data_IF_725709854843
#
_entry.id   IF_725709854843
#
_cell.length_a   1.000
_cell.length_b   1.000
_cell.length_c   1.000
_cell.angle_alpha   90.00
_cell.angle_beta   90.00
_cell.angle_gamma   90.00
#
_symmetry.space_group_name_H-M   'P 1'
#
loop_
_entity.id
_entity.type
_entity.pdbx_description
1 polymer ?
#
# COMPACT_ATOMS: atom_id res chain seq x y z
N UNK A 1 46.57 -39.79 -15.62
CA UNK A 1 46.20 -40.44 -14.07
C UNK A 1 46.33 -39.44 -12.89
N UNK A 2 45.03 -39.22 -12.41
CA UNK A 2 43.96 -39.68 -11.70
C UNK A 2 42.44 -39.09 -12.07
N UNK A 3 41.19 -39.56 -13.08
CA UNK A 3 40.53 -40.67 -12.91
C UNK A 3 39.31 -39.90 -11.74
N UNK A 4 38.24 -39.53 -12.63
CA UNK A 4 37.11 -39.83 -12.22
C UNK A 4 36.28 -40.57 -10.94
N UNK A 5 36.96 -39.26 -9.86
CA UNK A 5 36.02 -39.81 -8.88
C UNK A 5 34.79 -38.66 -8.35
N UNK A 6 34.76 -37.48 -9.00
CA UNK A 6 33.91 -36.92 -8.60
C UNK A 6 32.10 -37.26 -9.27
N UNK A 7 32.46 -37.39 -10.39
CA UNK A 7 30.80 -37.55 -11.17
C UNK A 7 30.11 -38.92 -10.77
N UNK A 8 30.54 -39.74 -9.89
CA UNK A 8 29.94 -40.75 -9.43
C UNK A 8 28.88 -40.69 -8.32
N UNK A 9 29.04 -39.90 -7.34
CA UNK A 9 28.32 -39.56 -6.30
C UNK A 9 27.24 -39.46 -6.60
N UNK A 10 27.06 -38.36 -7.60
CA UNK A 10 25.96 -37.33 -7.14
C UNK A 10 24.80 -38.41 -8.47
N UNK A 11 24.85 -39.51 -9.10
CA UNK A 11 23.91 -40.13 -9.69
C UNK A 11 23.60 -41.20 -9.22
N UNK A 12 23.79 -41.69 -8.06
CA UNK A 12 23.85 -43.04 -7.29
C UNK A 12 22.85 -42.93 -6.32
N UNK A 13 22.40 -41.51 -5.91
CA UNK A 13 21.36 -40.86 -5.10
C UNK A 13 20.00 -40.97 -5.75
N UNK A 14 20.11 -41.25 -6.55
CA UNK A 14 18.67 -41.17 -7.66
C UNK A 14 18.36 -42.60 -8.08
N UNK A 15 18.90 -43.50 -7.80
CA UNK A 15 18.56 -44.86 -8.11
C UNK A 15 18.78 -45.83 -6.98
N UNK A 16 19.03 -45.61 -5.85
CA UNK A 16 18.86 -46.42 -4.94
C UNK A 16 17.58 -46.21 -4.04
N UNK A 17 16.50 -46.80 -4.53
CA UNK A 17 15.37 -47.33 -3.93
C UNK A 17 15.22 -47.24 -2.29
N UNK A 18 14.40 -46.17 -2.01
CA UNK A 18 13.54 -46.11 -0.86
C UNK A 18 12.34 -46.03 -2.10
N UNK A 19 11.25 -47.10 -2.28
CA UNK A 19 10.08 -47.33 -2.68
C UNK A 19 9.42 -46.55 -1.53
N UNK A 20 9.32 -45.30 -1.20
CA UNK A 20 8.33 -45.09 -0.63
C UNK A 20 7.12 -45.54 -1.49
N UNK A 21 5.73 -45.83 -1.18
CA UNK A 21 4.34 -45.32 -2.01
C UNK A 21 4.37 -44.01 -2.03
N UNK A 22 4.72 -43.72 -3.42
CA UNK A 22 4.39 -42.47 -3.84
C UNK A 22 2.83 -42.36 -3.94
N UNK A 23 1.96 -42.38 -2.93
CA UNK A 23 0.85 -42.37 -2.69
C UNK A 23 0.35 -40.98 -3.77
N UNK A 24 -0.03 -41.11 -4.95
CA UNK A 24 -0.55 -39.81 -5.47
C UNK A 24 -1.23 -39.06 -4.55
N UNK A 25 -0.49 -38.05 -4.44
CA UNK A 25 -1.42 -37.42 -3.33
C UNK A 25 -2.62 -36.70 -4.25
N UNK A 26 -3.69 -37.16 -4.32
CA UNK A 26 -5.03 -36.72 -4.26
C UNK A 26 -4.86 -35.42 -4.52
N UNK A 27 -4.89 -34.08 -5.53
CA UNK A 27 -4.50 -32.76 -4.88
C UNK A 27 -5.98 -32.13 -4.99
N UNK A 28 -6.97 -33.12 -4.83
CA UNK A 28 -8.11 -32.90 -4.58
C UNK A 28 -8.64 -32.98 -2.85
N UNK A 29 -8.00 -33.97 -2.39
CA UNK A 29 -8.12 -33.84 -1.10
C UNK A 29 -7.20 -33.35 -0.14
N UNK A 30 -6.09 -32.81 -0.68
CA UNK A 30 -4.79 -31.95 0.31
C UNK A 30 -6.04 -30.20 0.43
N UNK A 31 -6.18 -30.89 2.00
CA UNK A 31 -6.48 -29.15 2.59
C UNK A 31 -5.37 -28.22 2.61
N UNK A 32 -5.77 -27.13 1.58
CA UNK A 32 -5.01 -26.62 1.39
C UNK A 32 -3.79 -25.74 2.75
N UNK A 33 -2.59 -26.34 2.74
CA UNK A 33 -1.82 -26.28 4.06
C UNK A 33 -2.16 -24.97 4.55
N UNK A 34 -2.24 -24.53 5.60
CA UNK A 34 -1.97 -23.24 6.58
C UNK A 34 -1.40 -22.32 6.15
N UNK A 35 -0.11 -22.85 5.36
CA UNK A 35 0.71 -21.14 5.11
C UNK A 35 -0.08 -21.05 3.78
N UNK A 36 -1.08 -21.24 3.22
CA UNK A 36 -2.08 -20.39 1.99
C UNK A 36 -2.92 -19.94 2.93
N UNK A 37 -2.79 -20.18 4.12
CA UNK A 37 -4.54 -19.58 4.65
C UNK A 37 -3.83 -17.89 4.33
N UNK A 38 -5.09 -16.94 4.03
CA UNK A 38 -5.15 -15.11 3.56
C UNK A 38 -4.96 -14.73 4.92
N UNK A 39 -4.07 -14.33 5.60
CA UNK A 39 -3.97 -13.03 6.64
C UNK A 39 -5.10 -11.99 6.53
N UNK A 40 -6.57 -12.20 7.01
CA UNK A 40 -7.47 -10.98 6.57
C UNK A 40 -7.07 -9.64 7.27
N UNK A 41 -7.66 -8.60 7.13
CA UNK A 41 -7.30 -7.55 8.30
C UNK A 41 -7.26 -7.54 9.19
N UNK A 42 -7.55 -7.43 10.96
CA UNK A 42 -7.89 -7.63 11.97
C UNK A 42 -9.27 -7.43 11.87
N UNK A 43 -10.09 -7.77 12.43
CA UNK A 43 -11.95 -7.83 12.30
C UNK A 43 -12.58 -8.25 11.50
N UNK A 44 -12.16 -8.16 10.23
CA UNK A 44 -12.62 -8.63 8.71
C UNK A 44 -12.70 -10.36 8.85
N UNK A 45 -14.23 -10.63 8.35
CA UNK A 45 -14.33 -11.90 7.81
C UNK A 45 -14.44 -12.64 6.48
N UNK A 46 -13.89 -11.69 5.55
CA UNK A 46 -13.92 -11.44 4.46
C UNK A 46 -12.53 -10.93 3.97
N UNK A 47 -11.97 -11.21 2.77
CA UNK A 47 -10.95 -10.49 1.90
C UNK A 47 -11.19 -8.92 1.69
N UNK A 48 -10.87 -7.75 1.53
CA UNK A 48 -11.43 -6.61 1.67
C UNK A 48 -11.11 -6.29 0.16
N UNK A 49 -12.09 -5.47 -0.78
CA UNK A 49 -11.79 -4.83 -1.86
C UNK A 49 -12.83 -3.42 -1.67
N UNK A 50 -11.90 -2.47 -2.41
CA UNK A 50 -11.84 -1.05 -1.21
C UNK A 50 -12.15 0.12 -2.48
N UNK A 51 -12.86 1.16 -2.30
CA UNK A 51 -12.84 2.02 -3.56
C UNK A 51 -11.75 3.17 -3.17
N UNK A 52 -11.37 3.76 -3.65
CA UNK A 52 -10.46 4.56 -3.56
C UNK A 52 -11.36 5.83 -3.89
N UNK A 53 -11.04 6.55 -2.39
CA UNK A 53 -11.63 7.57 -1.96
C UNK A 53 -12.83 7.87 -1.24
N UNK A 54 -13.02 8.54 -0.61
CA UNK A 54 -14.71 9.14 0.43
C UNK A 54 -15.23 10.28 0.53
N UNK A 55 -16.10 10.14 -0.04
CA UNK A 55 -16.97 11.41 -0.10
C UNK A 55 -16.77 12.07 1.62
N UNK A 56 -16.23 13.69 2.29
CA UNK A 56 -16.47 14.05 3.05
C UNK A 56 -17.95 14.13 4.14
N UNK A 57 -18.91 14.15 3.38
CA UNK A 57 -20.33 14.26 3.43
C UNK A 57 -20.56 12.72 4.20
N UNK A 58 -21.20 12.89 5.72
CA UNK A 58 -21.68 11.27 5.78
C UNK A 58 -23.55 11.26 5.76
N UNK A 59 -24.06 11.80 4.76
CA UNK A 59 -25.01 10.83 4.22
C UNK A 59 -24.65 11.25 2.77
N UNK A 60 -23.64 11.11 2.31
CA UNK A 60 -23.26 10.54 0.74
C UNK A 60 -22.60 9.72 1.02
N UNK A 61 -21.78 9.46 2.09
CA UNK A 61 -20.65 8.37 2.72
C UNK A 61 -21.85 7.06 2.60
N UNK A 62 -23.17 7.10 3.72
CA UNK A 62 -24.04 6.40 3.72
C UNK A 62 -24.75 5.67 2.59
N UNK A 63 -24.77 6.78 1.61
CA UNK A 63 -25.37 6.19 -0.20
C UNK A 63 -24.49 5.90 -0.58
N UNK A 64 -23.86 6.24 -0.36
CA UNK A 64 -22.90 5.06 -1.55
C UNK A 64 -22.42 3.93 -0.82
N UNK A 65 -21.94 4.04 0.44
CA UNK A 65 -22.22 2.21 1.14
C UNK A 65 -23.13 1.49 0.73
N UNK A 66 -24.55 2.00 0.93
CA UNK A 66 -25.70 1.23 0.10
C UNK A 66 -25.80 1.06 -1.30
N UNK A 67 -24.81 1.22 -1.97
CA UNK A 67 -24.93 1.22 -3.39
C UNK A 67 -24.21 -0.06 -3.71
N UNK A 68 -22.74 -0.13 -2.83
CA UNK A 68 -21.74 -0.67 -3.15
C UNK A 68 -22.00 -2.22 -2.29
N UNK A 69 -22.54 -1.67 -1.38
CA UNK A 69 -23.03 -3.45 -0.62
C UNK A 69 -24.19 -4.00 -1.74
N UNK A 70 -25.20 -3.52 -2.32
CA UNK A 70 -26.67 -3.65 -2.91
C UNK A 70 -25.82 -4.24 -4.02
N UNK A 71 -24.27 -3.45 -5.08
CA UNK A 71 -24.53 -4.18 -6.21
C UNK A 71 -22.74 -4.82 -6.00
N UNK A 72 -22.56 -5.30 -4.62
CA UNK A 72 -21.21 -5.91 -4.71
C UNK A 72 -19.77 -5.16 -5.10
N UNK A 73 -19.64 -4.13 -4.91
CA UNK A 73 -18.78 -3.18 -5.70
C UNK A 73 -17.30 -2.88 -4.44
N UNK A 74 -17.19 -3.64 -3.26
CA UNK A 74 -16.46 -3.45 -2.54
C UNK A 74 -16.91 -3.68 -0.84
N UNK A 75 -16.17 -3.48 -0.06
CA UNK A 75 -16.27 -3.40 1.59
C UNK A 75 -15.01 -2.53 2.49
N UNK A 76 -15.14 -1.61 1.91
CA UNK A 76 -14.14 -0.28 2.76
C UNK A 76 -13.45 0.30 1.72
N UNK A 77 -12.83 1.26 2.54
CA UNK A 77 -12.18 2.67 1.52
C UNK A 77 -10.17 2.15 1.50
N UNK A 78 -9.79 2.61 0.60
CA UNK A 78 -8.20 2.86 0.29
C UNK A 78 -7.96 3.90 -0.69
N UNK A 79 -7.68 5.03 -0.19
CA UNK A 79 -7.99 5.67 1.07
C UNK A 79 -9.29 6.11 1.43
N UNK A 80 -9.45 6.09 2.22
CA UNK A 80 -10.59 6.91 2.94
C UNK A 80 -10.12 8.14 3.47
N UNK A 81 -11.36 8.91 3.93
CA UNK A 81 -11.67 10.86 4.46
C UNK A 81 -10.35 10.97 5.44
N UNK A 82 -9.84 11.79 5.28
CA UNK A 82 -8.28 12.20 5.66
C UNK A 82 -8.47 12.33 7.99
N UNK A 83 -7.45 11.92 7.96
CA UNK A 83 -7.30 11.12 9.64
C UNK A 83 -7.87 12.18 10.47
N UNK A 84 -8.23 12.97 10.82
CA UNK A 84 -8.56 14.29 11.64
C UNK A 84 -9.75 14.50 11.94
N UNK A 85 -9.46 14.93 13.21
CA UNK A 85 -11.03 15.00 14.34
C UNK A 85 -12.08 15.46 13.36
N UNK A 86 -11.63 16.55 12.55
CA UNK A 86 -13.42 16.65 11.34
C UNK A 86 -13.97 15.85 10.83
N UNK A 87 -13.43 14.28 10.67
CA UNK A 87 -14.27 13.47 10.56
C UNK A 87 -14.67 12.54 11.29
N UNK A 88 -14.38 12.58 12.58
CA UNK A 88 -15.01 11.66 14.02
C UNK A 88 -16.26 10.76 13.26
N UNK A 89 -17.22 11.86 12.79
CA UNK A 89 -19.02 10.81 12.76
C UNK A 89 -18.22 10.53 11.62
N UNK A 90 -17.53 10.02 10.70
CA UNK A 90 -17.66 9.18 9.49
C UNK A 90 -16.75 7.84 10.13
N UNK A 91 -15.63 8.05 10.81
CA UNK A 91 -15.13 7.00 11.64
C UNK A 91 -15.87 6.42 12.80
N UNK A 92 -16.83 6.98 13.27
CA UNK A 92 -17.77 6.47 14.40
C UNK A 92 -18.79 5.74 13.75
N UNK A 93 -19.24 6.08 12.32
CA UNK A 93 -20.22 5.20 11.48
C UNK A 93 -19.63 3.93 10.94
N UNK A 94 -18.19 4.33 10.38
CA UNK A 94 -17.62 3.30 10.09
C UNK A 94 -17.13 1.75 11.11
N UNK A 95 -17.05 2.14 12.01
CA UNK A 95 -16.82 1.69 13.18
C UNK A 95 -17.83 0.52 13.54
N UNK A 96 -19.23 1.18 13.54
CA UNK A 96 -20.37 0.93 13.92
C UNK A 96 -20.88 -0.42 12.68
N UNK A 97 -20.72 -0.25 11.94
CA UNK A 97 -20.86 -0.99 10.35
C UNK A 97 -19.64 -2.17 10.00
N UNK A 98 -18.84 -1.78 10.64
CA UNK A 98 -17.46 -2.59 10.22
C UNK A 98 -16.99 -2.53 9.48
N UNK A 99 -16.80 -1.09 9.04
CA UNK A 99 -16.16 -0.91 7.52
C UNK A 99 -14.66 -0.89 7.47
N UNK A 100 -13.75 -1.59 7.29
CA UNK A 100 -12.34 -0.99 7.11
C UNK A 100 -11.86 0.12 6.41
N UNK A 101 -10.92 1.17 6.57
CA UNK A 101 -10.50 1.81 6.08
C UNK A 101 -8.85 2.10 6.47
N UNK A 102 -8.57 2.90 5.19
CA UNK A 102 -6.85 2.81 5.48
C UNK A 102 -7.73 4.51 5.07
N UNK A 103 -6.66 5.87 6.14
CA UNK A 103 -7.30 7.08 6.05
C UNK A 103 -6.44 7.63 5.49
N UNK A 104 -6.19 9.15 4.76
CA UNK A 104 -4.99 9.98 4.62
C UNK A 104 -4.42 10.36 5.58
N UNK A 105 -3.24 10.74 5.51
CA UNK A 105 -2.63 11.48 7.04
C UNK A 105 -3.66 12.85 7.01
N UNK A 106 -3.19 13.65 8.21
CA UNK A 106 -3.17 14.81 8.42
C UNK A 106 -2.13 15.71 7.73
N UNK A 107 -2.57 16.86 7.16
CA UNK A 107 -1.41 17.36 6.17
C UNK A 107 -1.20 17.00 4.87
N UNK A 108 -1.23 15.99 4.65
CA UNK A 108 -1.67 15.09 2.80
C UNK A 108 -0.01 14.83 2.74
N UNK A 109 0.45 15.49 1.85
CA UNK A 109 1.74 15.14 1.31
C UNK A 109 3.12 15.45 2.14
N UNK A 110 2.60 15.96 3.26
CA UNK A 110 3.68 17.03 4.93
C UNK A 110 3.81 15.48 5.32
N UNK A 111 3.29 14.28 5.11
CA UNK A 111 3.62 12.73 6.04
C UNK A 111 4.67 12.41 5.75
N UNK A 112 4.95 12.29 4.18
CA UNK A 112 6.08 12.14 3.45
C UNK A 112 7.59 13.12 4.14
N UNK A 113 7.49 14.08 4.71
CA UNK A 113 8.47 14.65 4.94
C UNK A 113 9.24 15.05 6.49
N UNK A 114 9.87 13.95 6.51
CA UNK A 114 10.85 14.02 7.80
C UNK A 114 10.79 15.43 8.30
N UNK A 115 9.81 15.60 9.80
CA UNK A 115 9.85 16.60 10.55
C UNK A 115 8.83 17.51 9.96
N UNK A 116 7.99 17.18 9.07
CA UNK A 116 6.96 17.98 8.65
C UNK A 116 5.48 18.04 10.07
N UNK A 117 4.61 18.78 9.60
CA UNK A 117 3.63 18.94 10.55
C UNK A 117 3.09 17.73 10.45
N UNK A 118 2.54 16.98 9.59
CA UNK A 118 1.60 15.49 9.83
C UNK A 118 1.85 14.93 11.16
N UNK A 119 0.90 14.76 12.03
CA UNK A 119 0.96 14.54 13.27
C UNK A 119 -0.47 14.27 13.70
N UNK A 120 -0.82 12.88 14.53
CA UNK A 120 -1.91 13.03 14.96
C UNK A 120 -2.14 13.76 16.15
N UNK A 121 -2.92 14.86 16.50
CA UNK A 121 -3.39 15.23 17.60
C UNK A 121 -4.37 14.35 18.47
N UNK A 122 -4.32 15.05 20.02
CA UNK A 122 -5.02 13.72 20.81
C UNK A 122 -6.34 14.27 20.54
N UNK A 123 -6.93 14.71 19.81
CA UNK A 123 -7.86 15.30 19.26
C UNK A 123 -8.64 14.39 18.02
N UNK A 124 -7.42 13.81 17.22
CA UNK A 124 -7.41 12.99 16.41
C UNK A 124 -7.80 11.59 16.79
N UNK A 125 -6.73 11.47 17.68
CA UNK A 125 -6.59 10.22 18.17
C UNK A 125 -8.28 9.56 19.02
N UNK A 126 -8.80 10.87 19.50
CA UNK A 126 -10.53 10.11 20.06
C UNK A 126 -10.81 9.69 18.89
N UNK A 127 -10.88 10.68 17.56
CA UNK A 127 -11.80 10.34 16.51
C UNK A 127 -11.37 8.93 16.09
N UNK A 128 -10.48 8.32 16.55
CA UNK A 128 -9.87 7.16 14.89
C UNK A 128 -9.85 6.26 16.53
N UNK A 129 -9.96 5.88 18.07
CA UNK A 129 -10.15 5.31 18.59
C UNK A 129 -11.13 4.33 18.92
N UNK A 130 -12.43 5.27 18.67
CA UNK A 130 -13.70 4.59 18.18
C UNK A 130 -13.43 3.39 17.43
N UNK A 131 -12.90 3.41 16.08
CA UNK A 131 -12.61 1.94 15.04
C UNK A 131 -11.89 1.55 15.82
N UNK A 132 -10.72 1.06 16.97
CA UNK A 132 -10.14 0.36 17.31
C UNK A 132 -10.86 0.02 18.69
N UNK A 133 -11.84 0.23 19.39
CA UNK A 133 -12.86 0.24 19.98
C UNK A 133 -13.75 -0.68 19.96
N UNK A 134 -14.22 -0.89 18.35
CA UNK A 134 -15.12 -1.46 18.18
C UNK A 134 -14.49 -2.67 17.16
N UNK A 135 -13.05 -2.26 17.03
CA UNK A 135 -12.20 -3.59 16.29
C UNK A 135 -12.21 -3.75 14.91
N UNK A 136 -12.67 -2.40 14.71
CA UNK A 136 -12.78 -2.23 13.43
C UNK A 136 -11.44 -1.42 12.39
N UNK A 137 -10.49 -2.61 11.46
CA UNK A 137 -9.68 -1.88 10.65
C UNK A 137 -9.70 -0.39 10.46
N UNK A 138 -8.52 -0.38 10.65
CA UNK A 138 -8.03 1.31 9.96
C UNK A 138 -6.55 1.27 10.49
N UNK A 139 -6.14 2.26 8.87
CA UNK A 139 -4.58 2.41 9.38
C UNK A 139 -4.76 3.50 8.57
N UNK A 140 -3.04 4.52 8.38
CA UNK A 140 -3.04 5.83 7.77
C UNK A 140 -1.80 5.53 6.93
N UNK A 141 -2.04 5.89 5.46
CA UNK A 141 -1.21 5.90 4.37
C UNK A 141 0.01 6.29 4.34
N UNK A 142 1.20 6.04 4.27
CA UNK A 142 2.32 6.16 4.27
C UNK A 142 2.59 6.04 2.85
N UNK A 143 2.29 6.52 1.84
CA UNK A 143 2.05 6.28 0.39
C UNK A 143 3.40 6.51 0.34
N UNK A 144 3.93 5.76 -1.66
CA UNK A 144 5.06 5.72 -1.90
C UNK A 144 6.60 6.31 -0.93
N UNK A 145 6.59 5.80 -0.33
CA UNK A 145 7.68 6.65 0.74
C UNK A 145 8.68 6.49 0.41
N UNK A 146 9.46 5.04 -0.41
CA UNK A 146 10.56 4.85 -1.13
C UNK A 146 11.11 6.39 -1.95
N UNK A 147 10.17 6.88 -2.63
CA UNK A 147 10.07 7.75 -3.38
C UNK A 147 10.89 8.63 -2.92
N UNK A 148 10.51 9.31 -1.72
CA UNK A 148 10.87 10.51 -1.35
C UNK A 148 12.24 10.62 -0.96
N UNK A 149 13.21 8.68 -0.93
CA UNK A 149 14.59 9.02 -0.40
C UNK A 149 15.18 8.85 -2.20
N UNK A 150 14.18 8.84 -3.09
CA UNK A 150 14.86 9.11 -4.19
C UNK A 150 14.83 9.85 -5.38
N UNK A 151 13.48 11.04 -4.95
CA UNK A 151 13.06 11.86 -6.10
C UNK A 151 12.46 13.31 -4.93
N UNK A 152 11.52 12.73 -4.45
CA UNK A 152 11.48 13.81 -3.35
C UNK A 152 11.96 14.56 -2.91
N UNK A 153 12.62 14.10 -1.51
CA UNK A 153 13.30 14.61 -0.60
C UNK A 153 14.44 16.07 -0.87
N UNK A 154 14.76 16.27 -2.36
CA UNK A 154 15.67 17.41 -2.65
C UNK A 154 15.39 18.13 -3.76
N UNK A 155 13.60 17.72 -4.01
CA UNK A 155 12.78 18.75 -5.24
C UNK A 155 12.06 20.14 -4.57
N UNK A 156 12.38 20.90 -4.94
CA UNK A 156 12.09 22.09 -3.87
C UNK A 156 10.88 22.25 -4.53
N UNK A 157 10.56 22.28 -5.79
CA UNK A 157 9.29 22.52 -6.12
C UNK A 157 8.04 21.69 -5.98
N UNK A 158 8.19 20.32 -5.45
CA UNK A 158 7.62 19.18 -4.63
C UNK A 158 7.25 19.88 -3.44
N UNK A 159 8.33 20.81 -3.06
CA UNK A 159 7.74 21.14 -1.36
C UNK A 159 7.37 21.83 -1.38
N UNK A 160 7.85 22.92 -2.70
CA UNK A 160 6.58 24.66 -2.62
C UNK A 160 5.04 23.53 -2.98
N UNK A 161 4.61 22.67 -3.25
CA UNK A 161 3.52 22.20 -3.54
C UNK A 161 2.79 21.93 -2.46
N UNK A 162 3.65 20.95 -1.75
CA UNK A 162 3.55 20.21 0.01
C UNK A 162 3.34 21.01 0.67
N UNK A 163 4.21 22.44 0.54
CA UNK A 163 3.88 23.48 1.95
C UNK A 163 3.24 24.21 1.54
N UNK A 164 2.94 25.11 0.20
CA UNK A 164 2.09 26.43 0.03
C UNK A 164 2.49 27.40 0.35
N UNK A 165 2.32 28.01 1.14
CA UNK A 165 2.17 29.58 1.57
C UNK A 165 3.11 29.37 2.88
N UNK A 166 3.75 28.40 3.25
CA UNK A 166 4.25 27.61 4.41
C UNK A 166 5.79 27.24 4.55
N UNK A 167 5.96 27.10 2.89
CA UNK A 167 7.31 26.64 2.09
C UNK A 167 8.58 27.50 3.12
N UNK A 168 8.70 28.84 2.88
CA UNK A 168 9.54 29.58 3.21
C UNK A 168 9.79 28.98 5.05
N UNK A 169 9.46 28.88 5.65
CA UNK A 169 9.26 28.34 6.78
C UNK A 169 10.18 27.01 6.90
N UNK A 170 9.58 26.27 6.38
CA UNK A 170 9.67 24.79 5.78
C UNK A 170 10.89 24.22 5.09
N UNK A 171 11.10 25.34 4.20
CA UNK A 171 12.31 24.65 3.23
C UNK A 171 13.93 24.22 3.66
N UNK A 172 14.18 24.62 5.23
CA UNK A 172 15.31 23.47 5.65
C UNK A 172 14.78 22.38 6.22
N UNK A 173 14.00 21.88 5.86
CA UNK A 173 13.63 20.21 5.79
C UNK A 173 14.24 19.38 4.30
N UNK A 174 14.49 20.14 2.88
CA UNK A 174 15.06 19.91 1.69
C UNK A 174 16.24 19.34 2.10
N UNK A 175 16.50 17.85 1.57
CA UNK A 175 17.86 17.54 1.55
C UNK A 175 18.90 18.12 0.55
N UNK A 176 20.29 18.85 0.94
CA UNK A 176 21.05 18.40 0.04
C UNK A 176 21.10 17.43 -1.30
N UNK A 177 21.70 17.80 -2.17
CA UNK A 177 21.72 16.89 -3.41
C UNK A 177 22.38 15.61 -3.26
N UNK A 178 23.64 16.21 -2.51
CA UNK A 178 25.22 15.67 -2.60
C UNK A 178 24.78 14.19 -1.73
N UNK A 179 23.90 14.18 -0.98
CA UNK A 179 23.21 13.21 -0.18
C UNK A 179 22.22 12.29 -0.12
N UNK A 180 21.02 12.55 -1.65
CA UNK A 180 20.65 11.68 -2.40
C UNK A 180 19.43 11.26 -1.84
N UNK A 181 18.76 12.00 -1.47
CA UNK A 181 17.79 11.80 -0.21
C UNK A 181 17.60 11.56 1.31
N UNK A 182 18.97 11.24 1.72
CA UNK A 182 19.25 11.22 3.03
C UNK A 182 19.82 12.04 3.92
N UNK A 183 19.81 12.11 4.95
CA UNK A 183 20.06 12.97 6.04
C UNK A 183 21.67 13.21 5.80
N UNK A 184 21.90 12.50 5.64
CA UNK A 184 23.69 12.40 5.55
C UNK A 184 24.19 11.54 4.57
N UNK A 185 25.17 11.34 3.74
CA UNK A 185 25.28 10.60 2.78
C UNK A 185 25.99 8.81 3.48
N UNK A 186 25.18 7.29 4.02
CA UNK A 186 25.48 6.75 4.23
C UNK A 186 26.69 5.68 3.85
N UNK A 187 27.80 6.00 5.25
CA UNK A 187 29.00 4.80 4.61
C UNK A 187 29.10 3.44 5.39
N UNK A 188 28.14 3.10 5.08
CA UNK A 188 27.68 1.29 5.48
C UNK A 188 26.40 1.56 5.04
N UNK A 189 26.10 -0.40 5.25
CA UNK A 189 24.48 -0.79 4.80
C UNK A 189 23.86 -0.37 6.04
N UNK A 190 24.52 -0.55 7.30
CA UNK A 190 23.67 -0.59 8.46
C UNK A 190 23.85 1.10 8.71
N UNK A 191 24.42 2.08 8.73
CA UNK A 191 23.67 3.57 8.18
C UNK A 191 22.84 3.74 7.72
N UNK A 192 22.44 3.12 6.06
CA UNK A 192 21.71 3.05 5.58
C UNK A 192 20.44 2.55 6.15
N UNK A 193 20.30 1.49 6.38
CA UNK A 193 19.23 0.91 7.06
C UNK A 193 18.83 1.53 8.19
N UNK A 194 19.64 2.10 9.17
CA UNK A 194 19.30 3.17 10.89
C UNK A 194 18.48 4.51 10.06
N UNK A 195 19.10 4.80 9.15
CA UNK A 195 18.31 5.79 8.73
C UNK A 195 16.70 6.18 7.89
N UNK A 196 16.60 4.80 6.96
CA UNK A 196 15.59 4.18 6.70
C UNK A 196 14.59 3.86 7.52
N UNK A 197 15.40 3.19 8.60
CA UNK A 197 14.26 2.92 9.77
C UNK A 197 13.96 3.87 10.76
N UNK A 198 14.49 4.89 10.51
CA UNK A 198 14.53 5.82 11.49
C UNK A 198 13.73 7.28 10.91
N UNK A 199 13.48 7.18 9.86
CA UNK A 199 12.66 7.74 8.69
C UNK A 199 11.24 7.27 9.31
N UNK A 200 10.67 5.55 8.92
CA UNK A 200 9.66 5.13 8.37
C UNK A 200 9.45 5.31 10.21
N UNK A 201 9.85 4.88 11.28
CA UNK A 201 9.84 4.57 12.62
C UNK A 201 8.94 6.30 13.36
N UNK A 202 9.88 7.67 12.41
CA UNK A 202 9.36 8.54 12.89
C UNK A 202 8.08 8.72 12.69
N UNK A 203 7.49 8.09 11.23
CA UNK A 203 6.00 8.66 10.74
C UNK A 203 5.11 7.65 11.26
N UNK A 204 5.68 6.48 11.68
CA UNK A 204 4.85 5.59 12.51
C UNK A 204 4.25 6.03 14.03
N UNK A 205 5.48 6.55 14.31
CA UNK A 205 5.20 7.07 15.77
C UNK A 205 3.97 8.56 15.88
N UNK A 206 3.99 8.98 14.40
CA UNK A 206 3.46 10.43 14.05
C UNK A 206 1.82 9.87 13.83
N UNK A 207 1.64 8.62 13.81
CA UNK A 207 0.57 7.80 13.18
C UNK A 207 -0.14 6.87 14.56
N UNK A 208 0.54 7.30 15.48
CA UNK A 208 0.81 6.37 16.91
C UNK A 208 0.18 5.24 16.19
N UNK A 209 0.76 4.40 15.84
CA UNK A 209 1.00 3.26 15.12
C UNK A 209 0.01 2.64 14.40
N UNK A 210 -0.76 3.20 13.46
CA UNK A 210 -1.78 2.94 12.70
C UNK A 210 -1.27 3.52 11.28
N UNK A 211 0.14 3.12 11.05
CA UNK A 211 0.79 3.34 9.55
C UNK A 211 0.73 2.17 8.65
N UNK A 212 0.13 2.03 7.85
CA UNK A 212 0.26 1.48 6.34
C UNK A 212 1.75 1.63 5.73
N UNK A 213 2.18 1.14 5.20
CA UNK A 213 3.33 1.06 4.05
C UNK A 213 2.78 0.73 2.79
N UNK A 214 2.57 1.74 1.99
CA UNK A 214 2.22 1.68 0.64
C UNK A 214 3.97 2.19 0.03
N UNK A 215 4.28 0.90 -1.02
CA UNK A 215 5.09 1.66 -1.69
C UNK A 215 5.44 0.84 -3.50
N UNK A 216 5.86 1.31 -4.42
CA UNK A 216 5.73 0.92 -5.29
C UNK A 216 7.48 0.74 -6.10
N UNK A 217 7.87 1.78 -5.89
CA UNK A 217 9.68 2.28 -6.35
C UNK A 217 10.42 1.35 -5.35
N UNK A 218 10.53 0.96 -4.86
CA UNK A 218 11.20 0.17 -3.78
C UNK A 218 10.62 -0.93 -2.81
N UNK A 219 11.63 -1.91 -2.46
CA UNK A 219 11.62 -3.22 -1.83
C UNK A 219 11.30 -2.80 0.16
N UNK A 220 10.95 -1.53 0.73
CA UNK A 220 11.02 -0.89 1.84
C UNK A 220 9.76 -1.68 2.50
N UNK A 221 9.09 -2.52 2.13
CA UNK A 221 7.34 -2.94 2.70
C UNK A 221 7.77 -3.91 3.60
N UNK A 222 9.07 -4.73 3.04
CA UNK A 222 9.51 -6.13 3.94
C UNK A 222 9.87 -5.41 5.61
N UNK A 223 10.79 -4.04 5.26
CA UNK A 223 11.26 -3.29 6.69
C UNK A 223 10.36 -2.86 7.60
N UNK A 224 9.41 -2.21 6.50
CA UNK A 224 8.08 -1.48 7.44
C UNK A 224 6.95 -2.65 8.35
N UNK A 225 7.17 -3.84 7.05
CA UNK A 225 6.64 -5.04 8.48
C UNK A 225 7.22 -5.24 9.52
N UNK A 226 8.73 -5.44 9.33
CA UNK A 226 9.45 -5.50 10.65
C UNK A 226 9.48 -4.42 11.35
N UNK A 227 8.89 -3.41 10.89
CA UNK A 227 9.23 -2.19 12.26
C UNK A 227 7.43 -1.71 12.66
N UNK A 228 6.99 -2.87 12.44
CA UNK A 228 5.40 -2.57 13.14
C UNK A 228 4.14 -1.85 12.25
N UNK A 229 4.27 -2.18 11.22
CA UNK A 229 3.18 -1.81 9.82
C UNK A 229 1.81 -2.59 10.34
N UNK A 230 0.98 -1.65 10.50
CA UNK A 230 -0.17 -2.55 10.36
C UNK A 230 -0.59 -3.37 9.22
N UNK A 231 -0.42 -3.08 7.60
CA UNK A 231 -0.06 -3.93 6.35
C UNK A 231 0.79 -3.55 6.39
N UNK A 232 1.40 -4.74 5.21
CA UNK A 232 2.24 -4.60 4.44
C UNK A 232 1.66 -4.44 2.77
N UNK A 233 1.98 -3.18 2.67
CA UNK A 233 1.00 -2.42 1.37
C UNK A 233 2.02 -1.79 -0.18
N UNK A 234 1.46 -2.33 -0.97
CA UNK A 234 2.16 -2.33 -2.21
C UNK A 234 1.42 -1.41 -3.45
N UNK A 235 2.18 -0.94 -3.97
CA UNK A 235 1.64 -0.20 -5.37
C UNK A 235 2.26 -0.68 -6.25
N UNK A 236 1.65 -1.17 -7.27
CA UNK A 236 1.85 -1.92 -8.43
C UNK A 236 1.23 -1.41 -9.72
N UNK A 237 1.70 -1.44 -10.84
CA UNK A 237 1.20 -0.23 -12.09
C UNK A 237 1.82 0.85 -12.12
N UNK A 238 1.62 1.81 -12.39
CA UNK A 238 2.71 3.26 -12.43
C UNK A 238 4.02 3.25 -12.91
N UNK A 239 4.02 2.14 -14.37
CA UNK A 239 5.49 2.17 -14.58
C UNK A 239 6.74 1.33 -13.15
N UNK A 240 6.35 0.91 -12.48
CA UNK A 240 6.68 0.21 -11.13
C UNK A 240 7.26 -1.11 -11.78
N UNK A 241 8.94 -1.19 -11.76
CA UNK A 241 9.25 -2.24 -12.27
C UNK A 241 8.94 -3.81 -11.49
N UNK A 242 8.88 -4.64 -11.51
CA UNK A 242 9.75 -5.88 -11.04
C UNK A 242 8.44 -6.22 -10.20
N UNK A 243 6.77 -6.50 -10.66
CA UNK A 243 5.88 -6.52 -9.93
C UNK A 243 5.87 -8.17 -9.47
N UNK A 244 6.31 -9.18 -10.19
CA UNK A 244 6.63 -10.37 -9.42
C UNK A 244 7.46 -10.74 -8.04
N UNK A 245 8.46 -9.49 -8.16
CA UNK A 245 9.48 -10.39 -7.05
C UNK A 245 8.79 -9.05 -5.77
N UNK A 246 7.95 -7.78 -6.21
CA UNK A 246 7.11 -7.20 -5.06
C UNK A 246 5.82 -8.39 -4.42
N UNK A 247 5.29 -8.97 -5.05
CA UNK A 247 4.35 -9.65 -4.44
C UNK A 247 5.00 -10.63 -3.37
N UNK A 248 6.23 -10.99 -4.42
CA UNK A 248 6.58 -12.41 -3.31
C UNK A 248 7.21 -12.01 -2.30
N UNK A 249 8.24 -10.61 -2.38
CA UNK A 249 8.47 -10.29 -0.94
C UNK A 249 7.78 -9.70 0.04
N UNK A 250 6.62 -8.99 -0.61
CA UNK A 250 5.65 -8.45 0.48
C UNK A 250 4.76 -9.67 0.96
N UNK A 251 4.50 -10.82 0.28
CA UNK A 251 3.99 -11.97 1.20
C UNK A 251 4.83 -12.81 2.04
N UNK A 252 6.08 -12.74 1.75
CA UNK A 252 7.04 -13.40 2.58
C UNK A 252 7.12 -12.83 4.08
N UNK A 253 7.11 -11.62 3.69
CA UNK A 253 7.09 -10.14 4.85
C UNK A 253 6.11 -10.31 5.60
N UNK A 254 4.94 -10.48 5.08
CA UNK A 254 3.79 -10.88 5.76
C UNK A 254 3.41 -12.07 6.56
N UNK A 255 4.08 -13.43 5.91
CA UNK A 255 3.98 -14.71 6.91
C UNK A 255 4.95 -14.34 7.76
N UNK A 256 6.63 -13.70 7.80
CA UNK A 256 7.29 -13.99 8.83
C UNK A 256 7.19 -12.78 9.79
N UNK A 257 6.79 -11.90 9.70
CA UNK A 257 6.14 -10.71 10.58
C UNK A 257 4.44 -10.67 11.09
N UNK A 258 3.77 -12.23 10.54
CA UNK A 258 2.46 -12.36 10.99
C UNK A 258 1.41 -11.37 10.85
N UNK A 259 1.80 -10.29 9.31
CA UNK A 259 0.77 -9.26 9.23
C UNK A 259 -0.09 -9.93 7.71
N UNK A 260 -0.74 -9.11 7.77
CA UNK A 260 -1.99 -9.08 6.54
C UNK A 260 -0.63 -8.23 5.24
N UNK A 261 -1.27 -8.44 4.00
CA UNK A 261 -0.84 -7.49 3.25
C UNK A 261 -2.08 -7.11 2.05
N UNK A 262 -1.28 -5.86 1.38
CA UNK A 262 -2.45 -5.16 0.27
C UNK A 262 -1.76 -4.71 -0.75
N UNK A 263 -2.50 -4.76 -1.51
CA UNK A 263 -1.92 -3.90 -3.31
C UNK A 263 -2.95 -3.15 -3.36
N UNK A 264 -2.80 -1.68 -4.05
CA UNK A 264 -2.97 -0.47 -4.70
C UNK A 264 -2.63 -1.12 -6.19
N UNK A 265 -3.62 -1.07 -7.18
CA UNK A 265 -2.97 -1.22 -8.39
C UNK A 265 -3.81 0.11 -9.11
N UNK A 266 -1.97 0.97 -9.64
CA UNK A 266 -1.93 2.36 -10.15
C UNK A 266 -2.45 2.22 -11.43
N UNK A 267 -3.40 3.05 -11.96
CA UNK A 267 -4.15 3.65 -13.50
C UNK A 267 -2.88 4.15 -13.91
N UNK A 268 -1.53 4.64 -13.17
CA UNK A 268 -0.93 5.51 -14.04
C UNK A 268 -0.12 4.79 -14.90
N UNK A 269 0.27 5.26 -16.26
CA UNK A 269 1.17 5.07 -17.10
C UNK A 269 2.02 5.95 -17.63
N UNK A 270 3.23 6.28 -17.30
CA UNK A 270 4.01 7.56 -17.85
C UNK A 270 3.10 8.67 -18.32
N UNK A 271 2.78 9.65 -17.76
CA UNK A 271 2.21 10.54 -18.01
C UNK A 271 0.50 10.44 -19.02
N UNK A 272 -0.01 9.22 -18.49
CA UNK A 272 -1.09 8.87 -18.64
C UNK A 272 -2.06 8.22 -17.77
N UNK A 273 -3.02 8.46 -17.51
CA UNK A 273 -3.88 7.85 -16.35
C UNK A 273 -5.11 7.71 -16.75
N UNK A 274 -5.71 6.41 -16.59
CA UNK A 274 -7.44 5.89 -16.86
C UNK A 274 -8.26 6.53 -15.89
N UNK A 275 -8.83 7.13 -16.87
CA UNK A 275 -10.18 7.87 -16.04
C UNK A 275 -11.52 7.78 -16.99
N UNK A 276 -12.59 7.96 -16.36
CA UNK A 276 -13.92 7.87 -16.59
C UNK A 276 -13.98 8.75 -18.35
N UNK A 277 -15.17 8.35 -19.32
CA UNK A 277 -14.90 9.02 -20.61
C UNK A 277 -13.44 9.15 -21.83
N UNK A 278 -14.08 9.31 -23.20
CA UNK A 278 -13.29 9.47 -23.76
C UNK A 278 -12.00 9.73 -23.81
N UNK A 279 -10.74 9.60 -24.46
CA UNK A 279 -9.81 9.77 -24.97
C UNK A 279 -9.40 11.32 -24.83
N UNK A 280 -8.54 11.86 -23.82
CA UNK A 280 -8.44 13.79 -23.74
C UNK A 280 -6.80 13.34 -23.38
N UNK A 281 -6.52 14.73 -23.70
CA UNK A 281 -4.99 15.37 -23.21
C UNK A 281 -5.14 16.58 -22.51
N UNK A 282 -5.00 16.65 -21.02
CA UNK A 282 -5.24 18.56 -20.15
C UNK A 282 -4.11 19.22 -20.38
N UNK A 283 -4.08 20.07 -19.92
CA UNK A 283 -3.31 21.19 -19.98
C UNK A 283 -1.97 20.77 -19.93
N UNK A 284 -1.71 19.83 -18.40
CA UNK A 284 -0.58 19.23 -18.24
C UNK A 284 0.18 18.49 -19.25
N UNK A 285 -0.51 18.35 -20.67
CA UNK A 285 -0.14 17.20 -21.71
C UNK A 285 -0.19 15.79 -21.16
N UNK A 286 -1.07 15.61 -20.09
CA UNK A 286 -1.53 14.37 -19.84
C UNK A 286 -2.49 13.69 -20.17
N UNK A 287 -2.75 12.91 -20.32
CA UNK A 287 -3.77 11.49 -21.14
C UNK A 287 -4.46 11.11 -20.09
N UNK A 288 -6.01 10.94 -20.56
CA UNK A 288 -6.92 11.11 -19.61
C UNK A 288 -8.33 10.32 -20.38
N UNK A 289 -8.79 9.41 -20.06
CA UNK A 289 -9.86 8.70 -20.16
C UNK A 289 -9.84 6.88 -20.24
N UNK A 290 -10.89 6.56 -20.93
CA UNK A 290 -10.41 4.63 -20.64
C UNK A 290 -9.73 4.13 -21.72
N UNK A 291 -9.16 5.01 -22.59
CA UNK A 291 -8.20 4.28 -23.56
C UNK A 291 -6.98 5.16 -22.66
N UNK A 292 -6.69 5.85 -22.08
CA UNK A 292 -5.22 6.53 -21.21
C UNK A 292 -5.00 5.57 -19.96
N UNK A 293 -3.34 5.71 -19.73
CA UNK A 293 -2.99 4.67 -18.92
C UNK A 293 -3.02 3.32 -19.03
N UNK A 294 -3.01 2.97 -18.23
CA UNK A 294 -3.43 1.39 -18.48
C UNK A 294 -4.39 0.42 -19.11
N UNK A 295 -4.46 -0.79 -20.05
CA UNK A 295 -6.02 -1.02 -20.44
C UNK A 295 -6.90 -1.53 -19.09
N UNK A 296 -8.05 -1.57 -18.95
CA UNK A 296 -8.83 -2.12 -18.49
C UNK A 296 -8.49 -3.71 -18.40
N UNK A 297 -8.15 -4.40 -19.50
CA UNK A 297 -7.74 -6.19 -18.98
C UNK A 297 -6.16 -5.98 -18.06
N UNK A 298 -5.48 -5.03 -18.16
CA UNK A 298 -4.15 -5.27 -17.28
C UNK A 298 -5.07 -4.99 -15.93
N UNK A 299 -5.44 -4.30 -15.79
CA UNK A 299 -6.38 -3.77 -13.92
C UNK A 299 -7.05 -5.13 -13.57
N UNK A 300 -7.76 -5.57 -14.39
CA UNK A 300 -8.27 -7.32 -14.25
C UNK A 300 -7.28 -8.11 -13.55
N UNK A 301 -6.01 -8.02 -14.24
CA UNK A 301 -5.02 -9.04 -14.53
C UNK A 301 -4.52 -8.91 -12.86
N UNK A 302 -4.30 -7.83 -12.70
CA UNK A 302 -3.45 -7.36 -11.82
C UNK A 302 -4.51 -7.42 -10.21
N UNK A 303 -5.54 -7.49 -10.65
CA UNK A 303 -6.41 -7.80 -9.35
C UNK A 303 -6.71 -8.88 -9.03
N UNK A 304 -7.02 -10.00 -9.98
CA UNK A 304 -6.71 -11.35 -9.57
C UNK A 304 -5.53 -11.79 -9.53
N UNK A 305 -4.41 -11.15 -10.17
CA UNK A 305 -3.05 -11.67 -9.40
C UNK A 305 -2.85 -11.36 -8.06
N UNK A 306 -3.35 -10.25 -7.73
CA UNK A 306 -3.22 -9.62 -6.01
C UNK A 306 -4.28 -10.63 -5.34
N UNK A 307 -5.46 -11.04 -5.75
CA UNK A 307 -6.42 -11.97 -5.03
C UNK A 307 -5.48 -13.34 -5.08
N UNK A 308 -5.05 -13.94 -5.75
CA UNK A 308 -4.99 -15.51 -5.80
C UNK A 308 -3.75 -15.21 -5.61
N UNK A 309 -2.18 -14.19 -5.15
CA UNK A 309 -1.65 -14.19 -4.17
C UNK A 309 -1.67 -13.74 -2.97
N UNK A 310 -3.18 -13.58 -2.44
CA UNK A 310 -3.66 -13.45 -1.11
C UNK A 310 -3.71 -12.61 -0.18
N UNK A 311 -3.82 -11.66 -1.06
CA UNK A 311 -3.95 -10.23 -0.74
C UNK A 311 -5.13 -10.04 0.53
N UNK A 312 -5.06 -9.38 1.53
CA UNK A 312 -6.05 -9.29 2.32
C UNK A 312 -6.59 -8.05 2.22
N UNK A 313 -6.40 -7.02 1.03
CA UNK A 313 -6.75 -5.83 0.72
C UNK A 313 -6.66 -5.48 -0.75
N UNK A 314 -7.20 -5.51 -1.67
CA UNK A 314 -6.81 -4.88 -2.81
C UNK A 314 -7.37 -3.75 -3.41
N UNK A 315 -7.27 -2.74 -3.83
CA UNK A 315 -7.58 -1.42 -4.12
C UNK A 315 -7.34 -0.83 -5.75
N UNK A 316 -8.44 -0.71 -6.62
CA UNK A 316 -7.94 -0.52 -7.54
C UNK A 316 -7.92 1.17 -7.07
N UNK A 317 -6.60 1.68 -7.75
CA UNK A 317 -6.11 3.18 -7.11
C UNK A 317 -6.90 4.17 -8.38
N UNK A 318 -7.01 5.43 -7.75
CA UNK A 318 -8.01 6.82 -8.56
C UNK A 318 -9.27 6.13 -9.30
N UNK A 319 -9.79 5.35 -8.29
CA UNK A 319 -10.92 4.25 -9.05
C UNK A 319 -12.43 5.30 -9.01
N UNK A 320 -12.13 6.36 -7.73
CA UNK A 320 -12.93 7.44 -7.80
C UNK A 320 -13.13 8.43 -9.35
N UNK A 321 -12.08 8.62 -9.62
CA UNK A 321 -11.62 9.39 -10.98
C UNK A 321 -12.07 8.45 -12.32
N UNK A 322 -12.54 7.21 -11.81
CA UNK A 322 -12.82 6.48 -13.14
C UNK A 322 -14.43 5.77 -13.01
N UNK A 323 -14.87 5.99 -12.03
CA UNK A 323 -16.38 5.29 -12.21
C UNK A 323 -17.35 6.41 -11.30
N UNK A 324 -16.48 7.72 -11.05
CA UNK A 324 -18.12 9.26 -10.45
C UNK A 324 -17.53 10.33 -11.64
N UNK A 325 -18.70 11.16 -11.68
CA UNK A 325 -18.83 12.10 -12.64
C UNK A 325 -17.80 13.56 -12.09
N UNK A 326 -17.54 13.45 -10.57
CA UNK A 326 -16.55 14.59 -9.85
C UNK A 326 -15.47 12.98 -9.47
N UNK A 327 -14.48 13.94 -9.58
CA UNK A 327 -13.31 13.51 -9.25
C UNK A 327 -13.07 13.19 -7.67
N UNK A 328 -12.17 12.96 -7.54
CA UNK A 328 -11.59 12.81 -5.63
C UNK A 328 -11.65 14.64 -5.28
N UNK A 329 -12.54 14.92 -4.09
CA UNK A 329 -12.65 16.47 -3.36
C UNK A 329 -10.95 16.44 -3.10
N UNK A 330 -10.35 16.93 -3.64
CA UNK A 330 -8.95 17.28 -3.05
C UNK A 330 -8.71 17.94 -1.96
#
# INVERSE_FOLDING_TARGET
MISSLASHIILTLFILGIASPCQALDWHDAAPSDIWNVRLLPGQTSRVFTLYGCPGDLAQVKRLIAVMKKEGLGNGFDPGPASVAGNANLFAYFARINWPVVGYPPFGGEFQVKHGRAQLTDADETALQVMDDHGTFMAIQLGEWGYYFHNLSINEQWHRNVFGDDFEQFKHVIKPPEFKGYDSQPKSRKACYDQVRDYFLTRHRAMRARTISVTGHSHYEAYAAEWGSRVVGLELGENIAFTQSKIAFARGAARQWNKPWSIQVSPWFHGSCTTKGPLTIDDSNYARGLDAGHSLSFYERLWLHSWFAGAAMVTPENSISIFFDQGDPA
#
